data_IF_363542307761
#
_entry.id   IF_363542307761
#
_cell.length_a   1.000
_cell.length_b   1.000
_cell.length_c   1.000
_cell.angle_alpha   90.00
_cell.angle_beta   90.00
_cell.angle_gamma   90.00
#
_symmetry.space_group_name_H-M   'P 1'
#
loop_
_entity.id
_entity.type
_entity.pdbx_description
1 polymer ?
#
# COMPACT_ATOMS: atom_id res chain seq x y z
N UNK A 1 -26.43 12.53 21.27
CA UNK A 1 -25.76 11.81 20.33
C UNK A 1 -24.17 12.26 20.47
N UNK A 2 -23.07 11.74 20.86
CA UNK A 2 -21.61 11.79 20.89
C UNK A 2 -20.87 11.17 19.65
N UNK A 3 -21.89 10.94 18.54
CA UNK A 3 -21.60 9.75 17.35
C UNK A 3 -21.52 10.39 16.12
N UNK A 4 -20.46 10.36 15.25
CA UNK A 4 -21.02 11.22 13.71
C UNK A 4 -20.12 12.58 13.89
N UNK A 5 -18.98 12.79 14.88
CA UNK A 5 -18.42 13.85 14.91
C UNK A 5 -16.55 13.71 14.67
N UNK A 6 -16.12 14.39 13.98
CA UNK A 6 -14.68 14.24 13.73
C UNK A 6 -13.88 14.10 14.48
N UNK A 7 -14.33 14.46 15.94
CA UNK A 7 -13.11 14.49 17.47
C UNK A 7 -13.75 13.27 17.63
N UNK A 8 -14.47 11.90 17.36
CA UNK A 8 -15.29 11.37 17.88
C UNK A 8 -14.81 9.90 17.12
N UNK A 9 -13.86 10.22 15.88
CA UNK A 9 -13.51 9.11 15.40
C UNK A 9 -12.37 8.05 15.99
N UNK A 10 -12.55 7.83 16.87
CA UNK A 10 -11.11 6.57 17.78
C UNK A 10 -12.22 6.89 18.43
N UNK A 11 -13.42 6.61 19.37
CA UNK A 11 -13.75 6.19 19.57
C UNK A 11 -14.95 5.34 19.77
N UNK A 12 -14.98 4.07 21.02
CA UNK A 12 -15.96 2.80 20.32
C UNK A 12 -17.69 3.68 19.89
N UNK A 13 -17.67 3.11 19.21
CA UNK A 13 -19.08 3.59 18.24
C UNK A 13 -20.09 2.64 19.28
N UNK A 14 -21.62 3.85 19.12
CA UNK A 14 -22.60 3.60 20.21
C UNK A 14 -23.23 2.62 19.52
N UNK A 15 -23.29 1.81 19.49
CA UNK A 15 -24.40 0.88 18.62
C UNK A 15 -25.58 0.36 18.83
N UNK A 16 -25.95 0.75 20.44
CA UNK A 16 -26.75 0.57 21.36
C UNK A 16 -27.64 1.71 20.95
N UNK A 17 -27.10 2.89 20.91
CA UNK A 17 -27.90 3.85 20.84
C UNK A 17 -28.34 4.17 18.70
N UNK A 18 -27.72 3.90 17.79
CA UNK A 18 -28.05 3.93 16.62
C UNK A 18 -28.99 2.37 16.61
N UNK A 19 -28.89 1.32 17.32
CA UNK A 19 -30.14 0.68 17.18
C UNK A 19 -31.43 0.89 17.66
N UNK A 20 -31.65 1.71 18.29
CA UNK A 20 -33.12 2.30 19.12
C UNK A 20 -33.38 3.05 17.96
N UNK A 21 -32.73 3.96 17.63
CA UNK A 21 -33.10 5.28 16.96
C UNK A 21 -33.39 4.63 15.22
N UNK A 22 -32.26 3.79 14.83
CA UNK A 22 -32.44 3.93 13.36
C UNK A 22 -32.87 2.32 12.83
N UNK A 23 -33.36 1.68 13.96
CA UNK A 23 -33.40 0.02 14.11
C UNK A 23 -32.11 -0.84 13.51
N UNK A 24 -32.55 -2.33 13.64
CA UNK A 24 -31.51 -3.29 13.58
C UNK A 24 -30.91 -2.98 11.94
N UNK A 25 -31.24 -3.20 11.36
CA UNK A 25 -30.76 -3.17 9.62
C UNK A 25 -29.13 -1.56 9.66
N UNK A 26 -29.76 -0.90 9.87
CA UNK A 26 -28.41 0.25 10.13
C UNK A 26 -27.51 -0.09 11.37
N UNK A 27 -27.92 -0.66 12.60
CA UNK A 27 -26.92 -1.03 13.47
C UNK A 27 -25.97 -2.17 13.26
N UNK A 28 -26.57 -3.39 12.73
CA UNK A 28 -25.75 -4.15 12.29
C UNK A 28 -25.25 -4.10 11.01
N UNK A 29 -24.98 -3.23 9.85
CA UNK A 29 -24.13 -2.09 9.16
C UNK A 29 -23.16 -1.63 9.75
N UNK A 30 -23.22 -0.81 11.04
CA UNK A 30 -22.31 -0.13 11.65
C UNK A 30 -21.36 -1.09 12.37
N UNK A 31 -22.02 -1.95 13.16
CA UNK A 31 -21.02 -3.11 13.89
C UNK A 31 -20.21 -3.93 12.76
N UNK A 32 -20.56 -4.12 11.63
CA UNK A 32 -20.44 -4.58 10.99
C UNK A 32 -18.79 -4.17 10.29
N UNK A 33 -19.43 -2.81 9.80
CA UNK A 33 -17.81 -1.74 9.43
C UNK A 33 -17.21 -1.77 11.07
N UNK A 34 -17.64 -1.37 11.96
CA UNK A 34 -16.31 -1.22 12.94
C UNK A 34 -15.81 -2.60 13.30
N UNK A 35 -16.25 -3.79 13.36
CA UNK A 35 -15.25 -4.76 13.36
C UNK A 35 -14.17 -4.88 12.16
N UNK A 36 -14.81 -4.57 10.74
CA UNK A 36 -13.57 -4.65 9.97
C UNK A 36 -12.80 -3.62 9.49
N UNK A 37 -13.21 -2.88 10.20
CA UNK A 37 -12.05 -1.83 10.39
C UNK A 37 -10.95 -2.11 11.75
N UNK A 38 -11.23 -2.80 12.98
CA UNK A 38 -10.78 -3.61 13.58
C UNK A 38 -9.80 -4.69 12.81
N UNK A 39 -10.24 -4.94 12.03
CA UNK A 39 -9.18 -6.46 11.26
C UNK A 39 -8.13 -5.85 10.12
N UNK A 40 -9.03 -4.70 9.55
CA UNK A 40 -8.25 -4.02 9.10
C UNK A 40 -6.99 -3.45 9.45
N UNK A 41 -7.22 -3.01 10.74
CA UNK A 41 -6.10 -2.24 11.51
C UNK A 41 -4.88 -3.34 11.88
N UNK A 42 -5.22 -4.38 12.36
CA UNK A 42 -4.70 -5.01 12.61
C UNK A 42 -3.90 -6.09 11.35
N UNK A 43 -4.36 -6.36 9.89
CA UNK A 43 -3.73 -6.63 9.21
C UNK A 43 -2.74 -5.22 8.47
N UNK A 44 -2.45 -4.07 8.48
CA UNK A 44 -2.15 -3.16 8.26
C UNK A 44 -0.68 -2.69 9.38
N UNK A 45 -0.45 -3.50 10.44
CA UNK A 45 0.57 -3.33 11.24
C UNK A 45 1.21 -4.04 10.09
N UNK A 46 1.47 -5.85 9.38
CA UNK A 46 2.40 -6.58 9.36
C UNK A 46 2.61 -5.73 7.66
N UNK A 47 2.18 -4.69 7.05
CA UNK A 47 2.03 -4.03 5.90
C UNK A 47 2.50 -2.54 5.83
N UNK A 48 2.47 -2.21 6.87
CA UNK A 48 3.80 -1.19 7.55
C UNK A 48 4.57 -1.47 7.95
N UNK A 49 5.05 -3.03 8.30
CA UNK A 49 6.30 -3.10 8.70
C UNK A 49 7.37 -3.09 7.42
N UNK A 50 6.51 -4.06 6.53
CA UNK A 50 7.13 -4.20 5.62
C UNK A 50 7.78 -3.52 4.22
N UNK A 51 6.81 -2.34 4.21
CA UNK A 51 7.14 -1.22 3.52
C UNK A 51 7.95 -0.56 4.12
N UNK A 52 8.05 -0.11 5.32
CA UNK A 52 9.18 0.40 5.99
C UNK A 52 10.49 -0.42 5.74
N UNK A 53 10.47 -1.24 5.61
CA UNK A 53 11.79 -2.02 5.51
C UNK A 53 12.43 -2.39 3.86
N UNK A 54 11.04 -2.22 3.54
CA UNK A 54 11.70 -1.80 1.81
C UNK A 54 12.28 -0.53 1.82
N UNK A 55 11.25 0.24 2.36
CA UNK A 55 11.90 2.08 2.02
C UNK A 55 13.72 1.98 2.79
N UNK A 56 14.20 1.32 3.88
CA UNK A 56 15.45 1.44 4.15
C UNK A 56 16.14 0.49 3.41
N UNK A 57 15.85 -0.08 2.57
CA UNK A 57 16.30 -1.00 1.51
C UNK A 57 16.82 -0.89 0.50
N UNK A 58 16.22 0.71 -0.03
CA UNK A 58 15.95 1.26 -1.34
C UNK A 58 17.01 1.93 -2.16
N UNK A 59 18.07 1.97 -1.52
CA UNK A 59 19.72 2.08 -1.91
C UNK A 59 20.39 0.90 -1.78
N UNK A 60 20.16 -0.31 -1.57
CA UNK A 60 21.15 -1.25 -1.16
C UNK A 60 20.97 -2.68 -2.14
N UNK A 61 20.25 -2.40 -3.49
CA UNK A 61 19.88 -3.70 -4.52
C UNK A 61 21.20 -3.61 -5.48
N UNK A 62 21.33 -4.68 -5.78
CA UNK A 62 22.28 -4.67 -6.58
C UNK A 62 22.20 -3.96 -8.09
N UNK A 63 20.85 -4.94 -8.86
CA UNK A 63 20.04 -4.75 -9.42
C UNK A 63 19.55 -3.48 -9.59
N UNK A 64 19.14 -2.77 -8.94
CA UNK A 64 19.12 -1.02 -8.55
C UNK A 64 20.57 -0.10 -8.93
N UNK A 65 21.33 -0.58 -8.71
CA UNK A 65 22.82 0.25 -8.84
C UNK A 65 23.06 -0.67 -10.37
N UNK A 66 23.02 -1.23 -10.88
CA UNK A 66 22.96 -1.76 -12.42
C UNK A 66 22.33 -0.87 -13.19
N UNK A 67 20.87 -0.90 -12.93
CA UNK A 67 20.25 0.13 -14.00
C UNK A 67 20.58 1.40 -13.69
N UNK A 68 20.78 1.77 -12.56
CA UNK A 68 21.56 3.17 -12.63
C UNK A 68 22.86 3.81 -13.37
N UNK A 69 23.74 2.79 -12.57
CA UNK A 69 25.15 2.87 -13.57
C UNK A 69 24.83 2.70 -15.20
N UNK A 70 24.13 1.81 -15.66
CA UNK A 70 24.08 1.37 -17.27
C UNK A 70 23.94 2.65 -18.27
N UNK A 71 24.92 3.24 -18.23
CA UNK A 71 24.59 4.87 -19.42
C UNK A 71 24.85 4.01 -20.78
N UNK A 72 25.34 3.22 -21.31
CA UNK A 72 25.77 3.25 -22.51
C UNK A 72 24.74 2.39 -23.19
N UNK A 73 23.46 1.66 -22.37
CA UNK A 73 22.62 0.03 -22.67
C UNK A 73 21.39 0.80 -23.10
N UNK A 74 21.32 1.13 -24.48
CA UNK A 74 19.91 1.74 -25.07
C UNK A 74 19.18 0.70 -25.25
N UNK A 75 17.85 1.21 -25.09
CA UNK A 75 16.47 0.11 -25.30
C UNK A 75 16.19 -0.23 -26.35
N UNK A 76 15.32 -1.07 -27.00
CA UNK A 76 14.43 -1.37 -28.07
C UNK A 76 13.40 0.58 -27.73
N UNK A 77 12.41 0.80 -28.91
CA UNK A 77 11.30 1.79 -28.58
C UNK A 77 10.30 0.55 -28.24
N UNK A 78 9.53 1.19 -27.23
CA UNK A 78 8.29 0.36 -27.01
C UNK A 78 7.29 0.62 -28.13
N UNK A 79 7.51 1.24 -29.14
CA UNK A 79 6.62 1.29 -30.28
C UNK A 79 6.91 1.29 -31.86
N UNK A 80 6.43 0.50 -32.34
CA UNK A 80 6.40 0.21 -33.60
C UNK A 80 6.76 1.66 -34.89
N UNK A 81 6.10 2.75 -35.00
CA UNK A 81 6.30 3.58 -35.17
C UNK A 81 6.78 5.51 -34.29
N UNK A 82 8.00 5.93 -34.83
CA UNK A 82 8.22 7.27 -34.40
C UNK A 82 8.35 7.52 -33.02
N UNK A 83 8.44 6.01 -31.84
CA UNK A 83 9.32 6.00 -30.63
C UNK A 83 10.64 6.34 -30.72
N UNK A 84 11.16 7.35 -29.93
CA UNK A 84 12.59 7.67 -29.65
C UNK A 84 13.55 5.91 -29.13
N UNK A 85 14.88 5.58 -29.41
CA UNK A 85 15.23 4.45 -28.52
C UNK A 85 15.44 5.83 -26.82
N UNK A 86 15.72 4.96 -25.93
CA UNK A 86 15.66 5.54 -24.48
C UNK A 86 17.26 4.89 -23.93
N UNK A 87 18.13 4.91 -22.87
CA UNK A 87 19.15 4.56 -22.09
C UNK A 87 17.90 4.37 -21.13
N UNK A 88 18.81 2.44 -20.23
CA UNK A 88 17.76 2.23 -19.25
C UNK A 88 17.93 2.81 -17.95
N UNK A 89 19.12 3.72 -17.80
CA UNK A 89 19.32 4.74 -16.27
C UNK A 89 18.65 5.65 -16.56
N UNK A 90 17.86 5.96 -17.28
CA UNK A 90 16.26 6.66 -17.38
C UNK A 90 15.10 6.08 -16.42
N UNK A 91 15.32 4.84 -16.44
CA UNK A 91 14.72 4.04 -15.52
C UNK A 91 15.00 3.47 -14.19
N UNK A 92 16.03 3.99 -13.64
CA UNK A 92 16.96 3.84 -12.47
C UNK A 92 15.50 4.53 -10.84
N UNK A 93 15.34 5.19 -11.07
CA UNK A 93 14.02 5.63 -9.95
C UNK A 93 12.81 4.71 -9.81
N UNK A 94 12.12 4.30 -11.23
CA UNK A 94 11.23 3.15 -11.03
C UNK A 94 11.88 2.10 -11.01
N UNK A 95 12.58 1.36 -11.09
CA UNK A 95 13.68 0.64 -10.76
C UNK A 95 13.72 0.26 -8.77
N UNK A 96 13.75 1.91 -8.72
CA UNK A 96 14.27 1.64 -7.02
C UNK A 96 12.52 1.39 -6.06
N UNK A 97 11.72 1.79 -7.39
CA UNK A 97 10.44 2.07 -6.53
C UNK A 97 10.13 0.58 -6.88
N UNK A 98 10.36 -0.75 -7.58
CA UNK A 98 9.86 -1.63 -7.57
C UNK A 98 10.41 -2.27 -7.16
N UNK A 99 11.86 -2.47 -6.37
CA UNK A 99 12.28 -3.12 -5.36
C UNK A 99 12.15 -2.52 -4.59
N UNK A 100 11.53 -1.95 -3.52
CA UNK A 100 10.86 -1.19 -2.65
C UNK A 100 9.10 -2.60 -2.14
N UNK A 101 8.75 -2.42 -3.33
CA UNK A 101 7.13 -3.10 -3.25
C UNK A 101 7.29 -4.16 -3.91
N UNK A 102 8.57 -5.04 -4.61
CA UNK A 102 8.89 -6.62 -5.11
C UNK A 102 9.91 -6.96 -4.42
N UNK A 103 9.63 -7.36 -3.06
CA UNK A 103 11.03 -7.38 -1.83
C UNK A 103 10.63 -8.54 -1.34
N UNK A 104 11.28 -9.33 -0.77
CA UNK A 104 10.70 -10.86 -0.21
C UNK A 104 9.56 -10.35 1.43
N UNK A 105 9.63 -9.68 1.93
CA UNK A 105 8.63 -9.18 2.77
C UNK A 105 7.15 -9.32 2.07
N UNK A 106 7.30 -8.83 0.97
CA UNK A 106 5.81 -8.60 0.25
C UNK A 106 5.08 -9.76 -0.37
N UNK A 107 6.06 -11.11 -0.32
CA UNK A 107 5.60 -12.29 -0.60
C UNK A 107 5.05 -13.11 0.57
N UNK A 108 5.86 -12.34 1.63
CA UNK A 108 5.45 -13.18 3.45
C UNK A 108 4.03 -12.17 3.55
N UNK A 109 3.97 -10.73 3.05
CA UNK A 109 2.33 -10.44 3.11
C UNK A 109 1.80 -10.91 2.65
N UNK A 110 1.95 -11.30 1.20
CA UNK A 110 1.08 -11.67 0.50
C UNK A 110 0.17 -13.08 0.66
N UNK A 111 1.47 -13.86 1.91
CA UNK A 111 0.81 -15.04 2.43
C UNK A 111 -0.76 -15.00 3.32
N UNK A 112 -0.18 -13.81 4.06
CA UNK A 112 -0.64 -13.28 5.60
C UNK A 112 -2.40 -12.82 5.11
N UNK A 113 -2.31 -12.31 3.55
CA UNK A 113 -3.58 -11.84 3.73
C UNK A 113 -4.64 -12.43 2.90
#
# INVERSE_FOLDING_TARGET
MNWAQWRKLFCRQPIGEIRTYFGEKIALYYAWLGWYTCVLLIASVPGCIVFIYGFISFSSSQISKEICEANTTIMCPLCDQKCPFWILSDTCTYAKITHVVDNGGTVLFAMFM
#
